data_IF_410515166495
#
_entry.id   IF_410515166495
#
_cell.length_a   1.000
_cell.length_b   1.000
_cell.length_c   1.000
_cell.angle_alpha   90.00
_cell.angle_beta   90.00
_cell.angle_gamma   90.00
#
_symmetry.space_group_name_H-M   'P 1'
#
loop_
_entity.id
_entity.type
_entity.pdbx_description
1 polymer ?
#
# COMPACT_ATOMS: atom_id res chain seq x y z
N UNK A 1 -7.41 12.21 12.83
CA UNK A 1 -6.99 11.30 11.52
C UNK A 1 -7.66 10.61 10.72
N UNK A 2 -8.09 10.65 9.21
CA UNK A 2 -8.78 10.39 8.63
C UNK A 2 -8.45 9.00 8.89
N UNK A 3 -9.55 7.97 7.67
CA UNK A 3 -9.14 6.38 7.72
C UNK A 3 -8.27 5.97 6.76
N UNK A 4 -7.19 5.31 6.89
CA UNK A 4 -6.52 4.81 5.76
C UNK A 4 -7.31 3.50 4.82
N UNK A 5 -6.70 3.21 3.62
CA UNK A 5 -6.89 2.70 2.53
C UNK A 5 -5.61 1.00 3.15
N UNK A 6 -6.08 -0.21 3.78
CA UNK A 6 -4.85 -0.95 3.90
C UNK A 6 -5.11 -1.92 2.72
N UNK A 7 -4.06 -2.47 2.26
CA UNK A 7 -3.98 -3.31 1.37
C UNK A 7 -4.52 -4.61 1.92
N UNK A 8 -4.38 -4.89 2.93
CA UNK A 8 -5.31 -6.29 3.38
C UNK A 8 -6.70 -6.28 4.29
N UNK A 9 -6.95 -4.79 4.65
CA UNK A 9 -8.13 -4.37 5.10
C UNK A 9 -9.13 -3.44 4.96
N UNK A 10 -8.80 -2.93 3.97
CA UNK A 10 -9.45 -1.77 3.16
C UNK A 10 -9.50 -0.82 3.74
N UNK A 11 -11.06 -0.02 3.63
CA UNK A 11 -10.78 1.06 5.00
C UNK A 11 -10.46 1.07 6.46
N UNK A 12 -9.76 1.31 7.14
CA UNK A 12 -9.80 1.66 8.53
C UNK A 12 -9.28 2.38 8.99
N UNK A 13 -9.14 2.87 10.76
CA UNK A 13 -8.72 3.46 11.33
C UNK A 13 -7.30 3.14 12.22
N UNK A 14 -6.73 4.48 11.70
CA UNK A 14 -4.78 4.74 11.55
C UNK A 14 -4.77 4.55 13.47
N UNK A 15 -3.74 3.48 13.49
CA UNK A 15 -3.05 3.49 14.82
C UNK A 15 -1.49 4.03 14.30
N UNK A 16 -1.45 4.62 16.07
CA UNK A 16 0.33 4.96 16.12
C UNK A 16 0.93 4.31 16.24
N UNK A 17 2.26 3.73 15.54
CA UNK A 17 3.24 2.83 15.97
C UNK A 17 4.75 3.57 16.14
N UNK A 18 6.04 2.82 16.61
CA UNK A 18 6.97 3.52 15.69
C UNK A 18 7.78 2.91 14.32
N UNK A 19 8.49 3.48 13.31
CA UNK A 19 8.72 3.28 12.67
C UNK A 19 8.89 1.50 12.20
N UNK A 20 9.73 1.15 13.11
CA UNK A 20 10.40 -0.49 13.41
C UNK A 20 8.98 -1.30 14.10
N UNK A 21 8.28 -0.90 13.96
CA UNK A 21 6.66 -1.80 14.34
C UNK A 21 5.98 -1.86 13.50
N UNK A 22 6.10 -0.58 12.15
CA UNK A 22 5.00 -0.46 11.36
C UNK A 22 6.04 -1.23 9.98
N UNK A 23 7.41 -1.46 10.05
CA UNK A 23 7.74 -2.32 9.03
C UNK A 23 7.50 -3.58 9.49
N UNK A 24 7.67 -4.12 10.48
CA UNK A 24 6.89 -5.36 10.99
C UNK A 24 5.79 -5.88 10.48
N UNK A 25 5.02 -5.03 10.70
CA UNK A 25 3.46 -5.20 10.47
C UNK A 25 3.52 -5.67 8.79
N UNK A 26 4.38 -4.65 7.82
CA UNK A 26 4.33 -4.94 6.66
C UNK A 26 4.51 -5.97 5.98
N UNK A 27 5.98 -6.67 7.21
CA UNK A 27 6.44 -7.82 6.61
C UNK A 27 5.48 -9.32 7.19
N UNK A 28 4.31 -8.61 7.95
CA UNK A 28 3.41 -9.65 8.69
C UNK A 28 4.43 -10.40 9.61
N UNK A 29 5.55 -9.88 10.62
CA UNK A 29 6.08 -10.79 11.43
C UNK A 29 5.78 -10.56 12.89
N UNK A 30 6.49 -11.26 13.71
CA UNK A 30 6.34 -11.28 15.13
C UNK A 30 7.39 -10.66 15.91
N UNK A 31 7.22 -10.12 16.96
CA UNK A 31 8.43 -9.81 17.38
C UNK A 31 8.59 -10.78 19.12
N UNK A 32 9.93 -10.71 19.64
CA UNK A 32 10.11 -11.86 21.02
C UNK A 32 9.48 -10.94 21.80
N UNK A 33 9.16 -11.66 23.41
CA UNK A 33 8.85 -11.54 24.43
C UNK A 33 9.49 -10.10 24.59
N UNK A 34 9.23 -9.05 25.03
CA UNK A 34 9.72 -8.11 25.84
C UNK A 34 10.71 -7.08 24.50
N UNK A 35 10.25 -7.13 23.22
CA UNK A 35 10.79 -6.22 22.10
C UNK A 35 10.08 -5.59 22.11
N UNK A 36 8.61 -5.64 22.16
CA UNK A 36 7.47 -4.21 21.84
C UNK A 36 7.21 -3.86 23.75
N UNK A 37 7.21 -2.76 23.22
CA UNK A 37 6.90 -1.46 24.63
C UNK A 37 5.67 -0.51 24.35
N UNK A 38 4.16 -0.59 25.16
CA UNK A 38 3.28 0.22 24.98
C UNK A 38 3.56 1.46 25.92
N UNK A 39 3.99 2.39 24.88
CA UNK A 39 3.70 3.62 25.10
C UNK A 39 2.76 4.83 25.40
N UNK A 40 2.77 5.68 26.70
CA UNK A 40 1.44 7.08 26.73
C UNK A 40 2.30 8.08 26.85
N UNK A 41 1.95 8.79 25.96
CA UNK A 41 2.86 9.99 25.67
C UNK A 41 1.87 11.03 26.38
N UNK A 42 1.97 11.19 27.70
CA UNK A 42 1.09 12.22 27.97
C UNK A 42 1.23 13.45 28.30
N UNK A 43 0.38 14.68 27.98
CA UNK A 43 0.47 15.80 27.49
C UNK A 43 -0.85 16.03 28.63
N UNK A 44 -0.61 17.85 28.86
CA UNK A 44 -1.83 18.05 29.98
C UNK A 44 -3.15 18.06 29.59
N UNK A 45 -3.31 17.99 28.27
CA UNK A 45 -4.92 17.81 27.76
C UNK A 45 -5.10 16.39 27.05
N UNK A 46 -3.83 15.54 26.70
CA UNK A 46 -4.56 14.32 26.41
C UNK A 46 -3.12 13.23 26.74
N UNK A 47 -3.74 12.21 26.63
CA UNK A 47 -2.74 11.26 26.14
C UNK A 47 -2.61 10.85 24.79
N UNK A 48 -1.28 10.17 24.63
CA UNK A 48 -1.44 9.61 23.16
C UNK A 48 -0.77 8.01 23.20
N UNK A 49 -1.57 7.08 23.24
CA UNK A 49 -0.92 5.54 22.73
C UNK A 49 0.00 5.59 21.60
N UNK A 50 1.43 4.84 21.87
CA UNK A 50 2.14 4.33 20.67
C UNK A 50 2.51 2.91 21.31
N UNK A 51 2.84 2.43 19.97
CA UNK A 51 3.49 1.14 20.35
C UNK A 51 4.87 1.16 19.44
N UNK A 52 6.11 1.05 20.38
CA UNK A 52 7.43 1.22 19.81
C UNK A 52 8.26 0.24 20.13
N UNK A 53 9.42 -0.28 19.28
CA UNK A 53 10.73 -0.92 20.20
C UNK A 53 10.89 -0.32 21.30
N UNK A 54 11.30 -1.80 22.37
CA UNK A 54 11.78 -1.45 23.68
C UNK A 54 13.20 -0.91 22.89
N UNK A 55 14.39 -1.39 22.16
CA UNK A 55 15.39 -0.64 21.60
C UNK A 55 15.45 0.63 21.13
N UNK A 56 14.52 1.19 20.31
CA UNK A 56 14.02 2.27 20.11
C UNK A 56 14.10 3.40 21.29
N UNK A 57 12.71 2.88 22.05
CA UNK A 57 13.29 3.48 23.26
C UNK A 57 13.99 3.62 24.35
N UNK A 58 14.76 2.47 24.22
CA UNK A 58 15.92 2.78 25.30
C UNK A 58 17.18 4.01 24.67
N UNK A 59 17.06 3.48 23.16
CA UNK A 59 18.25 4.61 22.74
C UNK A 59 17.75 6.23 22.50
N UNK A 60 16.49 6.50 22.64
CA UNK A 60 16.27 7.84 23.10
C UNK A 60 16.49 8.02 24.75
N UNK A 61 16.97 7.29 25.51
CA UNK A 61 17.34 7.22 26.89
C UNK A 61 15.83 8.24 27.81
N UNK A 62 14.84 7.80 26.85
CA UNK A 62 13.60 8.49 27.94
C UNK A 62 13.29 8.10 29.51
N UNK A 63 13.13 9.32 30.41
CA UNK A 63 12.91 8.92 31.69
C UNK A 63 10.97 8.80 31.52
N UNK A 64 10.85 7.42 31.98
CA UNK A 64 9.51 7.26 31.83
C UNK A 64 9.02 6.60 33.70
N UNK A 65 7.62 7.03 33.61
CA UNK A 65 6.99 5.97 34.94
C UNK A 65 6.48 4.78 34.40
N UNK A 66 6.57 3.63 34.98
CA UNK A 66 6.01 2.50 34.43
C UNK A 66 4.43 2.03 35.16
N UNK A 67 3.33 2.00 34.52
CA UNK A 67 1.92 1.73 35.23
C UNK A 67 1.85 0.02 34.70
N UNK A 68 1.95 -0.71 35.04
CA UNK A 68 2.00 -2.55 34.44
C UNK A 68 2.81 -2.09 33.51
N UNK A 69 2.92 -2.68 32.21
CA UNK A 69 3.80 -2.89 31.09
C UNK A 69 3.78 -1.53 30.67
N UNK A 70 3.20 -0.30 30.85
CA UNK A 70 2.71 0.72 29.99
C UNK A 70 3.82 1.65 30.50
N UNK A 71 4.79 2.37 29.37
CA UNK A 71 5.55 3.07 29.94
C UNK A 71 5.01 4.92 30.34
N UNK A 72 5.22 5.42 30.53
CA UNK A 72 4.23 7.04 30.75
C UNK A 72 5.18 7.91 30.45
N UNK A 73 5.16 8.37 29.50
CA UNK A 73 6.58 9.60 29.27
C UNK A 73 5.63 10.86 29.48
N UNK A 74 6.21 11.84 30.23
CA UNK A 74 5.57 13.48 30.62
C UNK A 74 6.12 14.34 30.49
N UNK A 75 7.90 13.87 29.87
CA UNK A 75 8.74 14.65 29.56
C UNK A 75 9.32 15.37 27.93
N UNK A 76 7.99 16.96 27.67
CA UNK A 76 7.80 17.05 26.32
C UNK A 76 9.07 16.81 25.68
N UNK A 77 10.62 17.35 26.13
CA UNK A 77 11.81 17.13 24.93
C UNK A 77 11.40 14.97 24.51
N UNK A 78 11.14 14.47 25.29
CA UNK A 78 11.43 12.66 25.06
C UNK A 78 9.92 12.27 24.39
N UNK A 79 8.92 13.41 24.41
CA UNK A 79 7.65 13.05 23.83
C UNK A 79 7.76 13.40 22.69
N UNK A 80 9.00 14.80 22.17
CA UNK A 80 8.83 14.61 20.98
C UNK A 80 9.77 13.84 19.91
N UNK A 81 10.88 13.79 20.76
CA UNK A 81 11.69 12.50 20.23
C UNK A 81 11.13 10.92 19.92
N UNK A 82 10.09 10.43 20.79
CA UNK A 82 9.24 9.88 20.51
C UNK A 82 8.28 9.99 19.14
N UNK A 83 7.60 10.97 19.28
CA UNK A 83 6.86 11.47 17.91
C UNK A 83 7.23 11.47 16.53
N UNK A 84 9.31 11.57 16.29
CA UNK A 84 9.92 11.79 15.23
C UNK A 84 9.68 10.13 14.79
N UNK A 85 9.84 8.96 16.03
CA UNK A 85 9.75 7.84 15.28
C UNK A 85 8.45 7.16 14.77
N UNK A 86 7.31 8.09 14.78
CA UNK A 86 6.23 7.97 14.71
C UNK A 86 6.10 7.31 13.00
N UNK A 87 5.00 6.03 12.68
CA UNK A 87 4.21 5.92 11.53
C UNK A 87 2.55 5.51 12.00
N UNK A 88 2.06 5.44 10.86
CA UNK A 88 0.71 5.85 10.59
C UNK A 88 0.40 4.26 10.08
N UNK A 89 -0.42 3.38 11.07
CA UNK A 89 -0.85 1.55 9.89
C UNK A 89 -1.94 1.61 10.22
N UNK A 90 -2.56 0.51 9.86
CA UNK A 90 -3.84 -0.01 9.92
C UNK A 90 -4.22 -0.51 11.53
N UNK A 91 -4.83 -0.03 11.97
CA UNK A 91 -5.55 -0.53 13.38
C UNK A 91 -5.59 -1.98 13.67
N UNK A 92 -6.08 -2.95 12.94
CA UNK A 92 -5.99 -4.06 12.39
C UNK A 92 -4.84 -4.62 12.55
N UNK A 93 -4.10 -4.71 11.03
CA UNK A 93 -2.68 -4.99 11.27
C UNK A 93 -2.02 -5.06 12.51
N UNK A 94 -1.90 -3.70 13.05
CA UNK A 94 -1.64 -3.58 14.56
C UNK A 94 -1.96 -4.60 15.62
N UNK A 95 -3.16 -4.93 15.87
CA UNK A 95 -3.68 -5.86 16.39
C UNK A 95 -3.13 -7.18 16.05
N UNK A 96 -3.52 -7.55 14.94
CA UNK A 96 -2.93 -8.58 14.55
C UNK A 96 -1.48 -9.45 14.47
N UNK A 97 -0.58 -7.99 14.63
CA UNK A 97 0.72 -8.49 15.34
C UNK A 97 1.27 -8.04 16.48
N UNK A 98 0.50 -7.72 17.82
CA UNK A 98 0.09 -7.46 18.65
C UNK A 98 -0.23 -9.14 19.48
N UNK A 99 -0.96 -9.91 18.77
CA UNK A 99 -1.38 -11.27 19.01
C UNK A 99 -0.41 -12.19 18.79
N UNK A 100 0.08 -12.24 17.64
CA UNK A 100 1.37 -12.90 16.73
C UNK A 100 2.32 -12.80 17.85
N UNK A 101 2.17 -11.44 18.71
CA UNK A 101 3.75 -11.25 19.60
C UNK A 101 3.29 -11.50 20.74
N UNK A 102 2.26 -11.81 21.17
CA UNK A 102 1.99 -12.40 22.62
C UNK A 102 1.15 -11.15 23.54
N UNK A 103 1.29 -9.95 22.78
CA UNK A 103 0.48 -8.60 23.48
C UNK A 103 -1.02 -8.28 23.65
N UNK A 104 -1.26 -7.78 24.35
CA UNK A 104 -2.98 -7.55 24.41
C UNK A 104 -3.43 -7.20 22.97
N UNK A 105 -4.13 -6.98 21.91
CA UNK A 105 -4.61 -6.11 21.22
C UNK A 105 -5.81 -4.91 21.62
N UNK A 106 -5.69 -3.54 20.92
CA UNK A 106 -7.05 -3.04 21.36
C UNK A 106 -8.40 -3.78 20.76
N UNK A 107 -8.24 -3.85 20.40
CA UNK A 107 -9.84 -4.35 19.58
C UNK A 107 -9.67 -6.21 19.98
N UNK A 108 -10.60 -6.56 20.09
CA UNK A 108 -10.71 -8.27 19.80
C UNK A 108 -10.37 -9.01 18.63
N UNK A 109 -8.93 -9.63 18.73
CA UNK A 109 -8.46 -9.92 17.08
C UNK A 109 -8.15 -12.02 17.86
N UNK A 110 -8.45 -12.63 17.12
CA UNK A 110 -8.19 -14.09 17.35
C UNK A 110 -7.18 -14.08 16.89
N UNK A 111 -6.58 -15.54 17.26
CA UNK A 111 -5.22 -16.06 16.77
C UNK A 111 -5.28 -16.28 15.16
N UNK A 112 -6.53 -17.02 15.34
CA UNK A 112 -6.50 -17.41 13.11
C UNK A 112 -6.86 -16.03 13.08
N UNK A 113 -7.24 -15.30 12.74
CA UNK A 113 -7.10 -13.79 12.07
C UNK A 113 -5.61 -13.37 12.23
N UNK A 114 -4.98 -13.26 13.57
CA UNK A 114 -3.71 -12.74 13.33
C UNK A 114 -2.55 -13.65 12.55
N UNK A 115 -2.62 -14.92 12.66
CA UNK A 115 -2.09 -15.92 11.72
C UNK A 115 -2.61 -16.40 9.98
N UNK A 116 -3.88 -15.90 9.39
CA UNK A 116 -4.28 -15.74 8.70
C UNK A 116 -3.48 -15.11 7.24
N UNK A 117 -3.17 -16.30 6.60
CA UNK A 117 -1.63 -15.74 5.51
C UNK A 117 -2.34 -15.07 4.25
N UNK A 118 -3.71 -15.44 4.32
CA UNK A 118 -4.50 -14.26 3.13
C UNK A 118 -3.69 -13.01 2.93
N UNK A 119 -3.72 -12.70 1.65
CA UNK A 119 -3.41 -11.33 1.37
C UNK A 119 -4.10 -10.06 1.73
N UNK A 120 -5.37 -10.31 1.30
CA UNK A 120 -6.99 -9.67 1.58
C UNK A 120 -7.57 -10.50 2.67
N UNK A 121 -7.88 -9.84 3.70
CA UNK A 121 -8.29 -10.35 5.03
C UNK A 121 -10.28 -10.74 4.52
N UNK A 122 -10.44 -11.82 4.51
CA UNK A 122 -11.82 -12.22 4.84
C UNK A 122 -12.92 -11.44 5.02
N UNK A 123 -12.95 -10.79 5.90
CA UNK A 123 -13.63 -8.97 6.77
C UNK A 123 -13.17 -7.88 6.13
N UNK A 124 -12.53 -7.89 4.82
CA UNK A 124 -11.75 -6.40 4.24
C UNK A 124 -12.99 -5.81 4.28
N UNK A 125 -12.88 -4.37 4.70
CA UNK A 125 -13.70 -3.30 4.09
C UNK A 125 -13.68 -2.80 2.86
N UNK A 126 -13.99 -2.85 1.60
CA UNK A 126 -14.06 -2.70 0.19
C UNK A 126 -13.93 -1.52 0.27
N UNK A 127 -13.14 -0.26 -0.55
CA UNK A 127 -13.19 1.19 -1.19
C UNK A 127 -13.89 0.90 -2.62
N UNK A 128 -14.76 1.55 -2.59
CA UNK A 128 -15.81 1.82 -4.03
C UNK A 128 -14.34 1.68 -5.26
N UNK A 129 -14.38 0.64 -6.34
CA UNK A 129 -13.66 0.77 -7.63
C UNK A 129 -12.00 0.22 -6.57
N UNK A 130 -12.02 -0.55 -5.72
CA UNK A 130 -10.76 -1.24 -5.49
C UNK A 130 -11.22 -2.72 -6.43
N UNK A 131 -9.83 -3.33 -6.09
CA UNK A 131 -9.79 -4.80 -6.78
C UNK A 131 -8.90 -5.52 -6.19
N UNK A 132 -9.23 -6.55 -6.08
CA UNK A 132 -7.80 -7.95 -5.47
C UNK A 132 -6.96 -8.13 -6.50
N UNK A 133 -5.75 -8.05 -5.67
CA UNK A 133 -4.18 -8.45 -6.28
C UNK A 133 -4.20 -9.37 -5.37
N UNK A 134 -3.43 -10.86 -5.92
CA UNK A 134 -2.93 -11.97 -5.15
C UNK A 134 -1.58 -11.93 -4.44
N UNK A 135 -0.68 -10.63 -5.11
CA UNK A 135 0.48 -10.03 -4.37
C UNK A 135 0.26 -9.14 -4.01
N UNK A 136 -0.78 -8.21 -4.24
CA UNK A 136 -0.44 -6.85 -3.41
C UNK A 136 -1.82 -6.32 -2.60
N UNK A 137 -2.65 -7.21 -2.49
CA UNK A 137 -3.80 -7.07 -1.54
C UNK A 137 -4.73 -6.24 -2.58
N UNK A 138 -5.65 -5.24 -1.41
CA UNK A 138 -6.60 -4.34 -2.43
C UNK A 138 -5.79 -3.48 -2.76
N UNK A 139 -6.19 -3.00 -3.91
CA UNK A 139 -5.02 -1.85 -4.66
C UNK A 139 -6.46 -1.04 -5.54
N UNK A 140 -5.96 -0.10 -5.82
CA UNK A 140 -6.81 0.75 -6.61
C UNK A 140 -5.96 0.53 -8.15
N UNK A 141 -6.92 -0.52 -9.23
CA UNK A 141 -5.91 -0.66 -10.36
C UNK A 141 -6.12 0.13 -11.60
N UNK A 142 -4.71 0.12 -11.78
CA UNK A 142 -5.09 1.04 -13.41
C UNK A 142 -5.45 0.02 -14.67
N UNK A 143 -5.86 0.72 -15.60
CA UNK A 143 -6.11 -0.55 -17.07
C UNK A 143 -4.67 -0.47 -17.60
N UNK A 144 -4.89 -1.92 -18.54
CA UNK A 144 -4.23 -1.82 -19.79
C UNK A 144 -4.61 -3.34 -21.17
N UNK A 145 -4.06 -3.19 -21.60
CA UNK A 145 -4.75 -4.10 -22.55
C UNK A 145 -4.82 -5.78 -22.38
N UNK A 146 -5.43 -6.54 -22.99
CA UNK A 146 -5.65 -8.09 -22.32
C UNK A 146 -4.86 -9.03 -22.39
N UNK A 147 -3.93 -8.57 -23.87
CA UNK A 147 -2.73 -9.22 -23.36
C UNK A 147 -1.25 -8.82 -22.87
N UNK A 148 -0.90 -7.65 -22.16
CA UNK A 148 -0.51 -7.36 -21.53
C UNK A 148 -0.91 -7.79 -19.77
N UNK A 149 -2.52 -8.07 -19.64
CA UNK A 149 -3.29 -8.42 -18.74
C UNK A 149 -2.72 -10.26 -18.88
N UNK A 150 -2.90 -10.69 -19.73
CA UNK A 150 -2.25 -12.09 -19.73
C UNK A 150 -1.24 -12.45 -19.32
N UNK A 151 -0.15 -11.24 -19.47
CA UNK A 151 1.34 -11.66 -19.27
C UNK A 151 1.12 -11.43 -17.68
N UNK A 152 0.71 -10.36 -16.88
CA UNK A 152 0.68 -10.03 -15.81
C UNK A 152 0.17 -11.40 -14.74
N UNK A 153 -0.99 -11.95 -15.17
CA UNK A 153 -1.80 -13.44 -15.05
C UNK A 153 -0.52 -14.40 -14.95
N UNK A 154 -0.49 -14.56 -16.07
CA UNK A 154 0.45 -15.57 -16.54
C UNK A 154 2.25 -15.63 -15.66
N UNK A 155 2.44 -14.21 -14.86
CA UNK A 155 3.95 -13.94 -14.59
C UNK A 155 4.82 -14.12 -15.92
N UNK A 156 4.49 -14.50 -16.77
CA UNK A 156 5.85 -13.92 -17.82
C UNK A 156 5.94 -12.67 -18.41
N UNK A 157 6.63 -12.49 -19.34
CA UNK A 157 6.70 -11.66 -20.31
C UNK A 157 5.98 -11.11 -21.45
N UNK A 158 5.82 -9.91 -22.30
CA UNK A 158 5.24 -9.53 -22.84
C UNK A 158 5.86 -9.60 -24.66
N UNK A 159 5.22 -11.12 -25.03
CA UNK A 159 6.50 -11.70 -26.19
C UNK A 159 5.61 -11.01 -27.71
N UNK A 160 3.93 -10.64 -27.47
CA UNK A 160 3.63 -11.41 -28.97
C UNK A 160 2.64 -10.01 -29.33
N UNK A 161 3.19 -8.82 -28.48
CA UNK A 161 2.38 -7.48 -29.01
C UNK A 161 3.71 -6.25 -28.66
N UNK A 162 3.25 -5.32 -29.83
CA UNK A 162 4.20 -4.14 -29.74
C UNK A 162 3.15 -3.22 -28.44
N UNK A 163 4.22 -2.54 -27.47
CA UNK A 163 3.91 -1.78 -26.31
C UNK A 163 4.01 -0.52 -26.57
N UNK A 164 2.53 0.28 -26.87
CA UNK A 164 2.53 1.59 -26.86
C UNK A 164 2.57 2.27 -25.47
N UNK A 165 3.43 3.06 -24.64
CA UNK A 165 2.98 4.06 -24.14
C UNK A 165 1.85 5.33 -24.45
N UNK A 166 1.26 5.39 -23.57
CA UNK A 166 -0.30 6.26 -23.99
C UNK A 166 -0.14 7.38 -22.75
N UNK A 167 0.22 8.63 -23.21
CA UNK A 167 0.50 9.76 -22.41
C UNK A 167 -1.23 10.52 -22.62
N UNK A 168 -1.14 10.42 -21.66
CA UNK A 168 -3.30 11.49 -21.10
C UNK A 168 -2.71 12.86 -21.10
N UNK A 169 -2.64 13.99 -22.02
CA UNK A 169 -2.52 15.47 -22.02
C UNK A 169 -3.62 16.36 -21.53
N UNK A 170 -5.09 15.49 -20.95
CA UNK A 170 -5.82 16.23 -20.41
C UNK A 170 -5.50 16.37 -18.82
N UNK A 171 -5.00 15.40 -18.06
CA UNK A 171 -4.55 15.92 -17.41
C UNK A 171 -3.04 16.84 -16.67
N UNK A 172 -3.20 17.25 -15.35
CA UNK A 172 -2.01 18.40 -15.55
C UNK A 172 -0.27 17.58 -15.17
N UNK A 173 -0.66 16.15 -15.00
CA UNK A 173 0.32 15.73 -14.52
C UNK A 173 0.95 14.68 -15.61
N UNK A 174 0.28 14.73 -17.03
CA UNK A 174 0.20 13.61 -18.58
C UNK A 174 0.34 12.36 -17.78
N UNK A 175 -0.15 11.72 -16.88
CA UNK A 175 -0.39 10.41 -16.28
C UNK A 175 -0.16 9.40 -17.77
N UNK A 176 1.05 8.18 -17.58
CA UNK A 176 1.56 7.42 -18.32
C UNK A 176 0.75 6.07 -18.26
N UNK A 177 0.33 5.76 -19.26
CA UNK A 177 -0.57 3.71 -19.14
C UNK A 177 0.53 3.04 -20.52
N UNK A 178 0.07 2.33 -20.18
CA UNK A 178 0.90 0.90 -21.46
C UNK A 178 -0.26 0.13 -21.75
N UNK A 179 -0.41 0.07 -23.37
CA UNK A 179 -1.58 -0.48 -23.90
C UNK A 179 -0.86 -1.39 -25.07
N UNK A 180 -1.30 -2.56 -25.70
CA UNK A 180 -1.01 -2.72 -26.80
C UNK A 180 -1.15 -2.14 -28.39
N UNK A 181 0.03 -1.92 -29.29
CA UNK A 181 -1.31 -1.51 -29.99
C UNK A 181 -2.41 -1.98 -31.06
N UNK A 182 -2.19 -2.95 -30.84
CA UNK A 182 -3.51 -3.51 -32.00
C UNK A 182 -4.60 -3.21 -30.80
N UNK A 183 -4.75 -3.26 -29.82
CA UNK A 183 -6.03 -2.69 -28.60
C UNK A 183 -5.91 -1.28 -29.20
N UNK A 184 -5.31 -0.57 -28.72
CA UNK A 184 -5.61 1.01 -29.37
C UNK A 184 -6.20 1.25 -30.59
N UNK A 185 -5.41 0.30 -31.49
CA UNK A 185 -6.53 0.37 -32.83
C UNK A 185 -7.23 0.04 -32.94
N UNK A 186 -7.66 -1.12 -32.18
CA UNK A 186 -9.06 -1.67 -32.00
C UNK A 186 -10.42 -0.63 -31.71
N UNK A 187 -9.96 -0.10 -30.61
CA UNK A 187 -10.73 1.04 -29.51
C UNK A 187 -10.85 2.08 -30.23
N UNK A 188 -9.66 2.41 -30.80
CA UNK A 188 -9.64 4.29 -30.97
C UNK A 188 -9.95 4.29 -32.77
N UNK A 189 -9.28 3.20 -33.94
CA UNK A 189 -9.40 3.26 -34.67
C UNK A 189 -8.05 2.86 -35.56
N UNK A 190 -8.98 2.09 -37.08
CA UNK A 190 -7.03 1.67 -37.34
C UNK A 190 -5.94 3.31 -37.87
N UNK A 191 -6.77 4.63 -37.87
CA UNK A 191 -5.85 5.74 -38.64
C UNK A 191 -5.24 6.45 -36.93
N UNK A 192 -5.03 5.31 -35.75
CA UNK A 192 -4.31 6.19 -34.75
C UNK A 192 -2.47 6.21 -35.15
N UNK A 193 -2.39 7.53 -34.80
CA UNK A 193 -1.02 7.69 -35.52
C UNK A 193 -0.35 7.18 -33.74
N UNK A 194 0.05 5.76 -33.84
CA UNK A 194 1.13 5.34 -33.21
C UNK A 194 2.63 5.98 -33.51
N UNK A 195 3.37 6.99 -32.41
CA UNK A 195 4.40 7.41 -33.38
C UNK A 195 5.72 6.55 -32.23
N UNK A 196 6.53 5.49 -33.05
CA UNK A 196 7.43 4.37 -32.29
C UNK A 196 6.40 3.69 -31.94
N UNK A 197 6.70 3.76 -30.34
CA UNK A 197 6.16 3.02 -29.15
C UNK A 197 5.37 4.66 -28.22
N UNK A 198 5.02 5.28 -28.87
CA UNK A 198 4.11 6.71 -28.07
C UNK A 198 3.20 6.96 -28.49
N UNK A 199 2.16 7.57 -27.61
CA UNK A 199 0.56 7.53 -28.73
C UNK A 199 0.21 8.80 -27.37
N UNK A 200 -0.30 10.06 -28.22
CA UNK A 200 -0.73 11.09 -26.80
C UNK A 200 -2.35 11.55 -27.17
N UNK A 201 -3.10 11.28 -25.58
CA UNK A 201 -4.30 11.69 -25.94
C UNK A 201 -4.30 12.92 -25.50
N UNK A 202 -4.96 13.76 -26.28
CA UNK A 202 -5.32 15.35 -26.05
C UNK A 202 -7.13 15.38 -25.82
N UNK A 203 -7.93 14.65 -25.76
CA UNK A 203 -9.22 14.85 -25.67
C UNK A 203 -10.05 13.56 -24.39
N UNK A 204 -10.91 14.28 -23.28
CA UNK A 204 -11.35 13.25 -22.35
C UNK A 204 -12.22 11.86 -22.93
N UNK A 205 -12.97 12.83 -23.84
CA UNK A 205 -13.86 11.43 -24.74
C UNK A 205 -12.98 10.05 -25.32
N UNK A 206 -12.01 10.28 -25.64
CA UNK A 206 -10.87 9.53 -26.48
C UNK A 206 -10.47 8.71 -25.14
N UNK A 207 -10.06 9.63 -23.61
CA UNK A 207 -9.45 8.80 -22.65
C UNK A 207 -10.44 7.69 -21.86
N UNK A 208 -11.72 8.33 -22.01
CA UNK A 208 -12.69 7.44 -21.60
C UNK A 208 -13.14 6.24 -22.13
N UNK A 209 -13.11 6.06 -23.73
CA UNK A 209 -13.28 5.24 -24.18
C UNK A 209 -12.09 4.47 -24.26
N UNK A 210 -10.77 4.52 -24.21
CA UNK A 210 -9.62 3.90 -23.99
C UNK A 210 -10.10 3.08 -22.62
N UNK A 211 -10.25 3.51 -21.00
CA UNK A 211 -10.13 3.60 -20.04
C UNK A 211 -11.16 2.54 -19.45
N UNK A 212 -12.27 2.74 -20.42
CA UNK A 212 -13.34 1.80 -19.96
C UNK A 212 -13.37 0.56 -21.18
N UNK A 213 -12.68 0.62 -22.00
CA UNK A 213 -12.26 -0.71 -22.71
C UNK A 213 -11.16 -1.49 -22.26
N UNK A 214 -10.22 -1.34 -21.15
CA UNK A 214 -9.28 -1.80 -20.83
C UNK A 214 -9.26 -2.89 -19.74
N UNK A 215 -8.53 -3.37 -19.23
CA UNK A 215 -8.33 -4.46 -18.57
C UNK A 215 -7.80 -3.66 -17.14
N UNK A 216 -8.59 -4.35 -15.51
CA UNK A 216 -8.58 -3.91 -14.83
C UNK A 216 -7.25 -4.54 -14.04
N UNK A 217 -5.80 -3.85 -14.03
CA UNK A 217 -4.99 -4.72 -13.57
C UNK A 217 -4.25 -3.68 -12.38
N UNK A 218 -3.41 -4.63 -11.45
CA UNK A 218 -2.76 -4.00 -10.47
C UNK A 218 -1.42 -3.26 -10.56
N UNK A 219 -1.21 -2.14 -10.36
CA UNK A 219 -0.09 -0.96 -11.08
C UNK A 219 1.26 -1.82 -10.61
N UNK A 220 1.72 -2.36 -9.38
CA UNK A 220 2.69 -3.03 -9.02
C UNK A 220 2.96 -4.12 -10.09
N UNK A 221 2.44 -5.03 -10.34
CA UNK A 221 2.35 -6.23 -10.85
C UNK A 221 2.24 -5.47 -12.61
N UNK A 222 2.24 -5.21 -13.31
CA UNK A 222 2.49 -4.25 -14.29
C UNK A 222 3.65 -3.30 -14.52
N UNK A 223 4.27 -3.18 -14.10
CA UNK A 223 5.46 -2.31 -13.84
C UNK A 223 6.34 -3.07 -13.32
N UNK A 224 6.22 -4.45 -13.03
CA UNK A 224 6.93 -6.04 -12.75
C UNK A 224 6.98 -6.27 -14.17
N UNK A 225 5.90 -6.70 -14.94
CA UNK A 225 5.84 -7.33 -16.21
C UNK A 225 6.52 -6.41 -17.12
N UNK A 226 6.36 -5.06 -17.02
CA UNK A 226 6.97 -4.50 -17.84
C UNK A 226 8.58 -4.47 -17.96
N UNK A 227 9.07 -4.27 -16.62
CA UNK A 227 10.23 -4.39 -16.13
C UNK A 227 10.97 -5.76 -16.86
N UNK A 228 10.31 -7.02 -16.77
CA UNK A 228 10.79 -8.34 -17.18
C UNK A 228 10.89 -7.96 -18.88
N UNK A 229 10.03 -7.36 -19.10
CA UNK A 229 9.92 -7.47 -20.39
C UNK A 229 11.27 -6.65 -21.23
N UNK A 230 11.89 -5.87 -20.52
CA UNK A 230 12.44 -4.96 -21.15
C UNK A 230 11.99 -3.40 -21.55
N UNK A 231 11.05 -3.16 -21.16
CA UNK A 231 10.04 -1.88 -21.38
C UNK A 231 10.29 -1.77 -20.12
N UNK A 232 10.93 0.04 -19.92
CA UNK A 232 11.35 0.51 -18.55
C UNK A 232 11.37 1.93 -18.88
N UNK A 233 10.66 3.02 -18.33
CA UNK A 233 10.78 4.13 -17.64
C UNK A 233 10.70 4.04 -16.09
N UNK A 234 11.92 4.30 -15.25
CA UNK A 234 12.05 4.76 -13.98
C UNK A 234 10.98 5.23 -13.37
N UNK A 235 10.15 6.01 -13.66
CA UNK A 235 9.10 7.02 -13.47
C UNK A 235 7.82 6.86 -13.05
N UNK A 236 7.68 5.07 -12.69
CA UNK A 236 6.15 5.01 -12.59
C UNK A 236 6.14 5.50 -10.86
N UNK A 237 5.73 6.50 -10.01
CA UNK A 237 5.25 6.77 -8.81
C UNK A 237 4.65 5.06 -7.80
N UNK A 238 5.55 5.13 -6.66
CA UNK A 238 5.18 3.80 -6.07
C UNK A 238 3.63 3.94 -5.58
#
# INVERSE_FOLDING_TARGET
>A
MGPIVCHRHGFNVVRTTSKGVHARVRTRGQFAPGELLKVLLDRPKYSREMWVLRTEFDELDVEASFIGNVAHVTAFPKIAALERLRAYGCSTCVDELLVRSGETPREPTSEAQAFDTSVVAADAKWPHGFARCEFHGLILPTRTSPDIEAAILSIDVIRHCHVVQVTDRTKKHEPKYWFSEAFLRKVLGADVAVDGSTFRLDDEETFDKLWNAGERVCRSCLRETLRRSGLGDDDIPA
#
